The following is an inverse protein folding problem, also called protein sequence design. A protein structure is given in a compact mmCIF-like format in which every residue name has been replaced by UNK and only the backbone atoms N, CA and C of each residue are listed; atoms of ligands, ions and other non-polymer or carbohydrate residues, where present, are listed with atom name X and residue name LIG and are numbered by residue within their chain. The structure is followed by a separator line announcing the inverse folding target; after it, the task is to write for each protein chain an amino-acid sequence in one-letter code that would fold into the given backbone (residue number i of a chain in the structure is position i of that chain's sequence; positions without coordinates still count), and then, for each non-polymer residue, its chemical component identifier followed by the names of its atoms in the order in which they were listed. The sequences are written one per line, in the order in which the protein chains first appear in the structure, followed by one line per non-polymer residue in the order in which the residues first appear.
data_IF_737852495889
#
_entry.id   IF_737852495889
#
_cell.length_a   1.000
_cell.length_b   1.000
_cell.length_c   1.000
_cell.angle_alpha   90.00
_cell.angle_beta   90.00
_cell.angle_gamma   90.00
#
_symmetry.space_group_name_H-M   'P 1'
#
loop_
_entity.id
_entity.type
_entity.pdbx_description
1 polymer ?
#
# COMPACT_ATOMS: atom_id res chain seq x y z
N UNK A 1 -11.07 6.79 15.13
CA UNK A 1 -12.56 6.71 13.93
C UNK A 1 -12.07 6.64 12.33
N UNK A 2 -13.01 6.64 11.55
CA UNK A 2 -12.31 6.72 9.90
C UNK A 2 -12.89 8.27 9.52
N UNK A 3 -12.23 8.94 8.94
CA UNK A 3 -12.55 9.77 8.36
C UNK A 3 -12.61 10.01 7.28
N UNK A 4 -13.67 10.91 6.10
CA UNK A 4 -13.46 10.67 4.84
C UNK A 4 -13.87 12.15 4.28
N UNK A 5 -12.65 12.23 3.29
CA UNK A 5 -13.05 14.01 2.95
C UNK A 5 -12.55 14.98 3.83
N UNK A 6 -12.28 14.70 4.75
CA UNK A 6 -11.94 15.90 5.61
C UNK A 6 -10.59 15.90 5.60
N UNK A 7 -10.24 17.47 5.81
CA UNK A 7 -8.92 18.18 5.99
C UNK A 7 -8.26 17.41 7.32
N UNK A 8 -7.10 16.90 7.01
CA UNK A 8 -6.08 16.80 8.26
C UNK A 8 -5.60 18.12 9.41
N UNK A 9 -5.61 17.68 10.55
CA UNK A 9 -5.49 18.66 11.70
C UNK A 9 -4.36 19.14 11.11
N UNK A 10 -4.07 20.33 11.73
CA UNK A 10 -2.70 21.03 11.56
C UNK A 10 -1.87 19.90 12.15
N UNK A 11 -0.81 19.97 11.71
CA UNK A 11 0.84 19.09 12.69
C UNK A 11 1.41 19.65 12.79
N UNK A 12 1.03 19.39 14.27
CA UNK A 12 2.18 20.15 15.70
C UNK A 12 3.37 19.16 15.54
N UNK A 13 4.03 19.62 14.91
CA UNK A 13 5.70 19.16 15.18
C UNK A 13 6.34 19.92 15.28
N UNK A 14 7.10 19.11 16.43
CA UNK A 14 8.73 19.72 16.55
C UNK A 14 9.20 19.01 15.11
N UNK A 15 10.47 20.18 14.70
CA UNK A 15 11.13 20.05 13.45
C UNK A 15 12.34 19.81 13.80
N UNK A 16 12.63 19.71 15.25
CA UNK A 16 14.18 19.22 15.56
C UNK A 16 14.00 17.64 16.09
N UNK A 17 12.74 17.47 16.26
CA UNK A 17 12.76 16.45 16.92
C UNK A 17 12.69 15.10 15.81
N UNK A 18 11.59 15.56 14.86
CA UNK A 18 10.89 15.26 13.34
C UNK A 18 12.22 15.27 12.12
N UNK A 19 11.97 14.20 11.60
CA UNK A 19 13.12 14.20 10.12
C UNK A 19 11.92 13.51 9.11
N UNK A 20 12.09 14.64 7.76
CA UNK A 20 11.53 13.92 6.91
C UNK A 20 11.50 12.18 6.73
N UNK A 21 10.30 10.91 6.51
CA UNK A 21 10.65 10.01 6.55
C UNK A 21 11.69 9.38 5.10
N UNK A 22 11.76 10.36 4.23
CA UNK A 22 11.94 9.85 2.91
C UNK A 22 13.50 11.15 2.50
N UNK A 23 14.58 11.21 3.40
CA UNK A 23 15.71 11.52 3.74
C UNK A 23 16.12 12.44 2.83
N UNK A 24 16.35 11.45 1.31
CA UNK A 24 16.86 12.54 0.42
C UNK A 24 15.62 13.13 -0.42
N UNK A 25 15.85 14.57 -0.48
CA UNK A 25 14.89 15.27 -1.06
C UNK A 25 14.88 15.34 -2.54
N UNK A 26 15.98 15.12 -3.88
CA UNK A 26 15.57 14.13 -5.16
C UNK A 26 14.53 12.96 -4.79
N UNK A 27 15.05 12.21 -3.91
CA UNK A 27 13.82 10.94 -4.31
C UNK A 27 12.74 11.50 -3.95
N UNK A 28 12.59 12.05 -2.33
CA UNK A 28 11.28 12.58 -2.03
C UNK A 28 10.64 13.31 -3.26
N UNK A 29 10.89 14.50 -4.02
CA UNK A 29 10.81 14.82 -5.01
C UNK A 29 9.90 14.22 -6.30
N UNK A 30 10.96 12.94 -6.04
CA UNK A 30 10.45 12.10 -7.44
C UNK A 30 9.62 10.64 -6.89
N UNK A 31 9.62 10.74 -5.50
CA UNK A 31 8.44 9.49 -5.36
C UNK A 31 7.78 8.75 -6.07
N UNK A 32 7.22 9.65 -6.64
CA UNK A 32 5.66 8.90 -7.25
C UNK A 32 5.77 8.74 -8.91
N UNK A 33 7.08 9.43 -9.26
CA UNK A 33 7.83 8.68 -10.35
C UNK A 33 8.26 7.57 -10.25
N UNK A 34 8.90 7.05 -8.85
CA UNK A 34 9.48 5.56 -9.30
C UNK A 34 7.97 4.80 -8.55
N UNK A 35 7.19 5.18 -8.03
CA UNK A 35 6.09 4.45 -7.41
C UNK A 35 5.51 4.28 -9.08
N UNK A 36 4.82 4.87 -9.75
CA UNK A 36 4.57 4.69 -10.88
C UNK A 36 5.45 3.81 -11.74
N UNK A 37 6.55 3.96 -11.68
CA UNK A 37 7.58 3.34 -12.83
C UNK A 37 7.51 1.49 -11.86
N UNK A 38 7.71 1.60 -10.98
CA UNK A 38 7.01 0.16 -10.64
C UNK A 38 5.97 -0.10 -10.86
N UNK A 39 4.85 0.38 -10.62
CA UNK A 39 3.65 -0.01 -11.08
C UNK A 39 3.40 -0.37 -12.50
N UNK A 40 3.74 0.54 -13.55
CA UNK A 40 4.29 0.60 -15.21
C UNK A 40 5.03 -1.07 -15.14
N UNK A 41 6.27 -1.25 -14.60
CA UNK A 41 7.08 -2.37 -15.05
C UNK A 41 6.44 -3.37 -14.70
N UNK A 42 5.33 -3.45 -13.37
CA UNK A 42 4.55 -5.15 -12.76
C UNK A 42 3.35 -4.89 -13.95
N UNK A 43 2.88 -3.82 -14.47
CA UNK A 43 1.69 -4.18 -15.10
C UNK A 43 2.06 -4.87 -16.59
N UNK A 44 3.44 -3.86 -17.26
CA UNK A 44 4.17 -4.48 -18.46
C UNK A 44 4.34 -6.16 -18.00
N UNK A 45 4.43 -6.62 -16.88
CA UNK A 45 5.10 -8.04 -16.51
C UNK A 45 3.78 -8.81 -16.89
N UNK A 46 3.27 -8.26 -16.07
CA UNK A 46 1.83 -9.05 -15.94
C UNK A 46 0.75 -9.34 -17.33
N UNK A 47 1.47 -8.36 -18.08
CA UNK A 47 0.46 -8.58 -19.57
C UNK A 47 1.31 -9.19 -20.44
N UNK A 48 2.75 -9.66 -20.58
CA UNK A 48 3.26 -10.07 -21.13
C UNK A 48 3.45 -11.88 -20.44
N UNK A 49 3.24 -12.12 -18.94
CA UNK A 49 2.56 -13.36 -18.66
C UNK A 49 1.43 -13.94 -19.07
N UNK A 50 0.62 -13.17 -19.61
CA UNK A 50 -0.87 -13.09 -19.78
C UNK A 50 -1.64 -13.12 -18.44
N UNK A 51 -1.20 -12.56 -17.28
CA UNK A 51 -1.65 -12.96 -16.05
C UNK A 51 -3.05 -12.50 -15.86
N UNK A 52 -3.37 -10.70 -16.64
CA UNK A 52 -4.72 -10.26 -17.01
C UNK A 52 -5.64 -10.58 -17.40
N UNK A 53 -5.42 -12.00 -18.08
CA UNK A 53 -6.47 -12.59 -18.91
C UNK A 53 -7.24 -13.47 -18.04
N UNK A 54 -8.06 -13.12 -17.09
CA UNK A 54 -8.81 -14.08 -16.21
C UNK A 54 -10.43 -13.46 -16.79
N UNK A 55 -11.28 -14.63 -17.27
CA UNK A 55 -12.24 -14.38 -18.07
C UNK A 55 -12.84 -13.51 -18.61
N UNK A 56 -14.09 -13.24 -18.67
CA UNK A 56 -14.94 -11.56 -19.47
C UNK A 56 -14.32 -10.71 -18.91
N UNK A 57 -14.38 -9.45 -19.22
CA UNK A 57 -13.92 -8.13 -18.84
C UNK A 57 -14.76 -7.74 -17.61
N UNK A 58 -16.03 -7.96 -17.77
CA UNK A 58 -16.96 -7.46 -16.56
C UNK A 58 -16.35 -7.84 -15.20
N UNK A 59 -16.03 -9.42 -15.66
CA UNK A 59 -15.58 -10.10 -13.90
C UNK A 59 -14.54 -9.09 -13.59
N UNK A 60 -13.37 -9.16 -14.88
CA UNK A 60 -11.84 -8.53 -14.55
C UNK A 60 -12.37 -6.76 -13.54
N UNK A 61 -13.24 -6.29 -14.26
CA UNK A 61 -13.48 -4.93 -13.98
C UNK A 61 -13.92 -4.88 -12.27
N UNK A 62 -14.86 -5.97 -12.19
CA UNK A 62 -15.58 -6.47 -10.84
C UNK A 62 -14.56 -7.21 -9.46
N UNK A 63 -13.25 -7.87 -10.35
CA UNK A 63 -12.06 -8.01 -9.30
C UNK A 63 -11.32 -7.20 -8.74
N UNK A 64 -11.20 -6.48 -9.79
CA UNK A 64 -10.52 -5.02 -9.72
C UNK A 64 -10.91 -4.37 -8.62
N UNK A 65 -12.58 -4.03 -8.65
CA UNK A 65 -12.83 -3.04 -7.56
C UNK A 65 -12.87 -4.04 -6.58
N UNK A 66 -12.86 -5.28 -6.29
CA UNK A 66 -13.31 -5.88 -5.21
C UNK A 66 -12.04 -5.78 -4.38
N UNK A 67 -9.91 -6.08 -5.42
CA UNK A 67 -9.20 -6.35 -4.71
C UNK A 67 -8.77 -4.85 -4.47
N UNK A 68 -9.38 -4.02 -4.84
CA UNK A 68 -8.76 -2.52 -4.91
C UNK A 68 -9.75 -2.19 -3.28
N UNK A 69 -10.60 -2.50 -3.47
CA UNK A 69 -11.50 -2.06 -1.95
C UNK A 69 -11.06 -3.13 -0.65
N UNK A 70 -10.41 -4.78 -1.14
CA UNK A 70 -10.41 -5.34 0.18
C UNK A 70 -8.99 -4.86 0.50
N UNK A 71 -7.79 -4.31 -0.47
CA UNK A 71 -6.63 -3.64 -0.42
C UNK A 71 -6.72 -2.29 0.87
N UNK A 72 -7.46 -1.32 0.41
CA UNK A 72 -7.55 -0.40 1.48
C UNK A 72 -8.42 -0.71 2.79
N UNK A 73 -9.41 -1.89 3.10
CA UNK A 73 -9.56 -2.28 4.23
C UNK A 73 -8.65 -3.00 5.03
N UNK A 74 -7.45 -3.73 4.42
CA UNK A 74 -6.65 -4.45 5.40
C UNK A 74 -5.58 -3.63 6.10
N UNK A 75 -5.32 -1.90 4.91
CA UNK A 75 -4.63 -1.13 5.77
C UNK A 75 -5.38 -0.23 7.45
N UNK A 76 -6.65 -0.38 6.50
CA UNK A 76 -7.67 0.29 7.69
C UNK A 76 -7.63 -1.01 9.13
N UNK A 77 -7.97 -1.99 8.83
CA UNK A 77 -7.90 -3.11 9.52
C UNK A 77 -6.68 -3.09 10.80
N UNK A 78 -5.35 -3.13 10.62
CA UNK A 78 -4.37 -2.76 10.92
C UNK A 78 -4.10 -1.45 12.23
N UNK A 79 -4.57 -0.54 11.62
CA UNK A 79 -4.50 0.69 12.51
C UNK A 79 -6.03 0.89 13.02
N UNK A 80 -7.56 0.46 12.74
CA UNK A 80 -8.31 0.63 13.04
C UNK A 80 -9.06 0.98 14.88
N UNK A 81 -8.05 -0.01 15.69
CA UNK A 81 -8.23 0.23 17.15
C UNK A 81 -7.14 1.32 17.25
N UNK A 82 -6.29 1.78 16.82
CA UNK A 82 -5.57 2.57 17.44
C UNK A 82 -5.30 4.36 17.90
N UNK A 83 -6.55 4.77 16.66
CA UNK A 83 -6.52 6.47 16.57
C UNK A 83 -7.53 6.79 15.21
N UNK A 84 -7.57 8.01 14.68
CA UNK A 84 -8.10 8.45 13.78
C UNK A 84 -7.34 8.20 12.60
N UNK A 85 -8.07 7.73 11.31
CA UNK A 85 -8.05 7.76 9.97
C UNK A 85 -8.37 8.62 9.54
N UNK A 86 -7.54 8.90 8.41
CA UNK A 86 -8.14 10.30 7.28
C UNK A 86 -7.88 9.33 5.82
N UNK A 87 -8.90 9.24 5.19
CA UNK A 87 -8.96 8.82 4.11
C UNK A 87 -9.34 10.39 2.67
N UNK A 88 -8.01 10.72 3.02
CA UNK A 88 -8.25 11.48 1.47
C UNK A 88 -7.93 11.41 0.42
N UNK A 89 -8.36 12.06 -0.60
CA UNK A 89 -8.50 12.23 -2.17
C UNK A 89 -7.68 13.25 -2.85
N UNK A 90 -7.01 12.72 -3.55
CA UNK A 90 -5.47 13.54 -4.51
C UNK A 90 -5.85 13.34 -5.74
N UNK A 91 -6.39 14.09 -6.44
CA UNK A 91 -6.78 13.33 -7.96
C UNK A 91 -7.61 11.91 -8.06
N UNK A 92 -6.93 10.91 -8.77
CA UNK A 92 -7.96 10.20 -8.83
C UNK A 92 -7.00 9.16 -7.66
N UNK A 93 -6.48 9.79 -6.60
CA UNK A 93 -5.59 8.64 -5.62
C UNK A 93 -6.72 8.72 -4.41
N UNK A 94 -6.67 7.79 -3.13
CA UNK A 94 -6.94 7.45 -2.14
C UNK A 94 -5.63 7.51 -1.33
N UNK A 95 -5.55 8.07 -0.52
CA UNK A 95 -4.72 8.17 0.50
C UNK A 95 -5.07 7.91 1.86
N UNK A 96 -4.57 6.85 2.56
CA UNK A 96 -5.15 6.58 4.14
C UNK A 96 -3.97 7.25 4.54
N UNK A 97 -4.44 7.92 5.59
CA UNK A 97 -3.49 8.76 6.85
C UNK A 97 -3.91 8.38 8.06
N UNK A 98 -3.13 7.59 9.15
CA UNK A 98 -3.35 7.37 10.56
C UNK A 98 -2.84 8.49 10.83
N UNK A 99 -3.96 9.15 11.81
CA UNK A 99 -3.29 10.28 12.43
C UNK A 99 -3.01 10.45 13.84
N UNK A 100 -1.79 9.25 14.28
CA UNK A 100 -1.07 8.75 15.18
C UNK A 100 0.09 8.26 15.08
N UNK A 101 0.87 8.18 16.29
CA UNK A 101 2.01 8.02 16.41
C UNK A 101 2.32 6.02 15.84
N UNK A 102 2.91 5.71 14.82
CA UNK A 102 3.16 4.17 14.45
C UNK A 102 4.41 3.92 14.96
N UNK A 103 4.90 2.82 15.44
CA UNK A 103 6.04 1.88 15.35
C UNK A 103 6.44 1.52 14.18
N UNK A 104 7.83 1.44 14.05
CA UNK A 104 8.50 0.77 13.19
C UNK A 104 7.60 -0.32 12.30
N UNK A 105 7.58 -1.28 13.81
CA UNK A 105 6.58 -2.15 13.29
C UNK A 105 5.02 -2.74 12.88
N UNK A 106 4.85 -1.23 13.36
CA UNK A 106 3.48 -1.33 13.18
C UNK A 106 3.08 -0.44 11.78
N UNK A 107 3.75 1.08 11.38
CA UNK A 107 4.24 1.27 10.14
C UNK A 107 4.28 0.47 8.91
N UNK A 108 5.44 -0.61 9.35
CA UNK A 108 5.65 -1.55 8.48
C UNK A 108 4.99 -3.19 7.86
N UNK A 109 4.20 -3.63 8.80
CA UNK A 109 2.19 -4.39 9.12
C UNK A 109 1.54 -3.21 8.00
N UNK A 110 1.45 -2.11 8.29
CA UNK A 110 0.15 -1.45 7.90
C UNK A 110 0.89 -1.26 6.03
N UNK A 111 1.73 -0.82 5.85
CA UNK A 111 2.44 -0.90 4.47
C UNK A 111 2.48 -2.56 3.59
N UNK A 112 2.70 -3.48 4.52
CA UNK A 112 3.24 -4.56 3.75
C UNK A 112 2.40 -5.85 3.91
N UNK A 113 0.87 -5.74 4.72
CA UNK A 113 0.25 -6.73 4.90
C UNK A 113 -1.00 -6.96 3.54
N UNK A 114 -1.21 -5.66 2.54
CA UNK A 114 -2.15 -5.93 1.93
C UNK A 114 -1.44 -6.45 0.43
N UNK A 115 0.10 -6.55 0.57
CA UNK A 115 0.81 -7.35 -0.77
C UNK A 115 1.01 -8.42 0.04
N UNK A 116 1.44 -8.65 0.99
CA UNK A 116 0.75 -9.96 1.60
C UNK A 116 0.40 -10.95 1.52
N UNK A 117 -1.10 -10.59 1.60
CA UNK A 117 -2.50 -11.30 1.77
C UNK A 117 -2.85 -11.28 0.11
N UNK A 118 -3.06 -10.55 -0.29
CA UNK A 118 -3.49 -10.72 -1.65
C UNK A 118 -2.70 -10.84 -2.68
N UNK A 119 -1.30 -10.60 -2.66
CA UNK A 119 0.02 -10.84 -3.71
C UNK A 119 0.56 -12.23 -3.60
N UNK A 120 0.97 -12.42 -2.15
CA UNK A 120 1.79 -13.85 -1.80
C UNK A 120 0.95 -14.23 -1.42
N UNK A 121 -0.02 -14.73 -0.47
CA UNK A 121 -0.83 -16.11 -0.11
C UNK A 121 -1.80 -16.17 -1.13
N UNK A 122 -2.34 -15.47 -1.56
CA UNK A 122 -3.55 -15.68 -2.40
C UNK A 122 -2.44 -16.23 -4.28
N UNK A 123 -1.32 -15.50 -4.58
CA UNK A 123 -0.78 -16.09 -5.44
C UNK A 123 0.06 -17.45 -5.28
N UNK A 124 0.70 -17.64 -4.41
CA UNK A 124 0.80 -19.25 -3.67
C UNK A 124 -0.10 -20.17 -3.62
N UNK A 125 -1.55 -19.77 -3.51
CA UNK A 125 -2.88 -20.74 -3.28
C UNK A 125 -3.04 -21.02 -4.86
N UNK A 126 -2.81 -20.06 -5.35
CA UNK A 126 -3.21 -20.41 -7.17
C UNK A 126 -2.77 -21.66 -7.59
N UNK A 127 -1.54 -22.27 -6.90
CA UNK A 127 -0.79 -23.16 -7.77
C UNK A 127 -1.55 -24.74 -6.78
N UNK A 128 -2.45 -24.43 -5.74
CA UNK A 128 -3.21 -25.66 -4.86
C UNK A 128 -4.33 -25.65 -5.40
N UNK A 129 -5.26 -24.94 -6.08
CA UNK A 129 -6.61 -24.98 -6.73
C UNK A 129 -6.46 -25.69 -7.86
N UNK A 130 -8.02 -25.68 -8.51
CA UNK A 130 -7.74 -26.36 -9.69
C UNK A 130 -7.40 -25.28 -11.04
N UNK A 131 -7.28 -25.08 -12.31
CA UNK A 131 -6.65 -24.38 -12.49
C UNK A 131 -7.22 -23.01 -13.01
N UNK A 132 -8.78 -23.50 -13.23
CA UNK A 132 -10.33 -22.39 -13.39
C UNK A 132 -10.20 -21.47 -12.21
N UNK A 133 -9.93 -21.80 -10.70
CA UNK A 133 -9.79 -21.22 -10.08
C UNK A 133 -8.34 -20.32 -10.22
N UNK A 134 -7.22 -21.16 -10.36
CA UNK A 134 -5.86 -20.20 -9.83
C UNK A 134 -5.92 -19.57 -10.80
N UNK A 135 -6.75 -19.10 -12.07
CA UNK A 135 -6.89 -18.73 -13.02
C UNK A 135 -7.15 -16.78 -12.24
N UNK A 136 -8.39 -17.06 -11.61
CA UNK A 136 -8.64 -15.79 -10.65
C UNK A 136 -8.05 -15.43 -9.75
N UNK A 137 -7.06 -16.58 -9.29
CA UNK A 137 -6.12 -16.13 -7.93
C UNK A 137 -4.89 -15.18 -8.65
N UNK A 138 -4.42 -15.63 -9.52
CA UNK A 138 -3.41 -15.31 -10.26
C UNK A 138 -3.66 -13.57 -10.97
N UNK A 139 -5.15 -13.56 -11.16
CA UNK A 139 -5.41 -12.22 -11.56
C UNK A 139 -5.37 -11.54 -10.72
N UNK A 140 -5.88 -11.56 -9.27
CA UNK A 140 -6.07 -10.97 -8.08
C UNK A 140 -4.38 -10.43 -7.55
N UNK A 141 -3.38 -11.75 -7.41
CA UNK A 141 -2.39 -11.52 -7.05
C UNK A 141 -1.70 -10.23 -7.37
N UNK A 142 -2.02 -10.36 -8.99
CA UNK A 142 -1.00 -9.33 -9.60
C UNK A 142 -1.58 -7.97 -10.25
N UNK A 143 -3.14 -7.70 -9.97
CA UNK A 143 -3.54 -6.77 -9.47
C UNK A 143 -3.19 -6.25 -8.67
N UNK A 144 -3.40 -6.70 -7.50
CA UNK A 144 -2.58 -5.88 -6.08
C UNK A 144 -1.15 -6.05 -6.20
N UNK A 145 -0.44 -6.74 -6.68
CA UNK A 145 0.77 -6.39 -6.79
C UNK A 145 0.93 -4.44 -7.55
N UNK A 146 0.23 -4.39 -8.43
CA UNK A 146 0.36 -3.43 -9.07
C UNK A 146 -0.31 -1.83 -7.81
N UNK A 147 -0.99 -2.29 -7.75
CA UNK A 147 -1.68 -1.41 -6.77
C UNK A 147 -0.69 -0.86 -5.51
N UNK A 148 -0.19 -2.41 -4.72
CA UNK A 148 0.77 -2.04 -3.93
C UNK A 148 1.93 -1.61 -4.44
N UNK A 149 2.17 -0.57 -5.44
CA UNK A 149 3.72 -0.26 -6.04
C UNK A 149 4.13 1.35 -5.05
N UNK A 150 3.44 1.44 -4.25
CA UNK A 150 3.98 2.59 -3.55
C UNK A 150 4.38 2.16 -2.07
N UNK A 151 2.97 0.71 -1.78
CA UNK A 151 3.50 0.07 -0.71
C UNK A 151 4.66 -0.46 -0.72
N UNK A 152 4.94 -1.25 -1.67
CA UNK A 152 6.31 -1.94 -1.91
C UNK A 152 7.38 -1.12 -1.18
N UNK A 153 7.45 0.25 -2.30
CA UNK A 153 8.54 1.34 -1.80
C UNK A 153 8.76 1.58 -0.33
N UNK A 154 7.25 2.16 -0.24
CA UNK A 154 7.58 2.40 1.64
C UNK A 154 7.93 1.23 2.59
N UNK A 155 7.50 -0.53 2.36
CA UNK A 155 8.18 -1.28 2.57
C UNK A 155 9.00 -1.33 3.32
N UNK A 156 10.34 -1.28 1.58
CA UNK A 156 11.85 -1.42 1.81
C UNK A 156 12.45 -0.34 2.30
N UNK A 157 11.35 1.20 2.09
CA UNK A 157 12.14 2.06 2.89
C UNK A 157 12.18 1.94 4.40
N UNK A 158 11.13 1.47 5.14
CA UNK A 158 10.79 1.37 6.70
C UNK A 158 12.14 0.61 7.28
N UNK A 159 12.33 -0.53 6.41
CA UNK A 159 12.88 -1.78 6.59
C UNK A 159 14.59 -1.13 7.29
N UNK A 160 14.77 -0.28 6.34
CA UNK A 160 15.77 0.65 6.58
C UNK A 160 15.87 1.78 7.38
N UNK A 161 15.34 1.61 8.48
CA UNK A 161 15.14 2.29 9.22
C UNK A 161 15.49 2.00 10.82
N UNK A 162 15.90 3.50 11.43
CA UNK A 162 16.65 2.23 13.22
C UNK A 162 15.49 1.20 13.68
N UNK A 163 15.66 0.66 14.24
CA UNK A 163 14.69 -0.46 14.63
C UNK A 163 14.15 0.50 16.14
N UNK A 164 14.25 1.23 16.62
CA UNK A 164 13.64 2.51 17.66
C UNK A 164 13.27 3.80 16.48
N UNK A 165 12.62 3.31 15.38
CA UNK A 165 11.90 4.43 14.55
C UNK A 165 10.25 4.41 15.22
N UNK A 166 10.11 5.47 14.90
CA UNK A 166 8.29 6.08 15.33
C UNK A 166 7.86 7.09 14.13
N UNK A 167 7.34 6.54 13.68
CA UNK A 167 6.69 7.67 12.38
C UNK A 167 4.99 8.42 12.33
N UNK A 168 5.27 9.10 11.98
CA UNK A 168 3.87 10.05 12.22
C UNK A 168 4.00 10.84 10.70
N UNK A 169 2.81 10.77 10.00
CA UNK A 169 2.18 11.28 8.93
C UNK A 169 3.11 11.99 7.93
N UNK A 170 4.49 10.89 7.43
CA UNK A 170 5.61 11.17 6.29
C UNK A 170 7.05 11.31 6.84
N UNK A 171 6.84 11.68 8.51
CA UNK A 171 7.74 12.24 9.22
C UNK A 171 8.48 10.94 10.35
N UNK A 172 9.47 10.50 10.39
CA UNK A 172 9.77 9.89 11.54
C UNK A 172 11.08 10.56 12.44
N UNK A 173 11.09 9.76 14.07
CA UNK A 173 12.01 10.21 14.86
C UNK A 173 12.48 8.74 15.51
N UNK A 174 13.76 8.79 15.82
CA UNK A 174 14.20 7.67 16.72
C UNK A 174 14.48 8.41 18.45
N UNK A 175 13.77 7.26 19.25
CA UNK A 175 14.09 7.11 20.87
C UNK A 175 15.18 6.84 20.85
#
# INVERSE_FOLDING_TARGET
MLYIGKELPQMDIDENEYKPFIRREWFRRNYMCFAYGLMILLFITALSLGRLRAGHFMIRLVLFAITYMVHELLHIATVFRKGDIYLNRSGIYLWLTPDFILSKREFWIFMTLPFLALTCLLGLSSYLVSEHVGIYLKYIAWINSIIAGSDIINSALILMMPRNSYFYRGYYKCK
#
